data_IF_241104993207
#
_entry.id   IF_241104993207
#
_cell.length_a   1.000
_cell.length_b   1.000
_cell.length_c   1.000
_cell.angle_alpha   90.00
_cell.angle_beta   90.00
_cell.angle_gamma   90.00
#
_symmetry.space_group_name_H-M   'P 1'
#
loop_
_entity.id
_entity.type
_entity.pdbx_description
1 polymer ?
#
# COMPACT_ATOMS: atom_id res chain seq x y z
N UNK A 1 -20.90 30.09 -15.72
CA UNK A 1 -19.80 28.44 -15.13
C UNK A 1 -20.01 27.49 -15.33
N UNK A 2 -21.49 27.32 -14.67
CA UNK A 2 -21.91 25.72 -14.46
C UNK A 2 -22.61 25.32 -15.27
N UNK A 3 -22.94 26.07 -16.18
CA UNK A 3 -23.74 25.47 -17.50
C UNK A 3 -23.51 25.16 -18.35
N UNK A 4 -21.86 25.16 -18.63
CA UNK A 4 -21.25 24.83 -19.49
C UNK A 4 -20.04 23.64 -19.80
N UNK A 5 -20.40 22.78 -20.50
CA UNK A 5 -19.42 21.33 -20.10
C UNK A 5 -18.41 21.53 -21.75
N UNK A 6 -17.50 21.39 -21.77
CA UNK A 6 -16.08 20.78 -22.27
C UNK A 6 -16.36 19.58 -22.83
N UNK A 7 -16.67 19.40 -23.99
CA UNK A 7 -16.54 18.02 -25.06
C UNK A 7 -15.63 17.98 -25.95
N UNK A 8 -15.59 16.55 -26.90
CA UNK A 8 -14.94 16.74 -28.14
C UNK A 8 -14.45 17.44 -29.18
N UNK A 9 -15.44 18.56 -29.36
CA UNK A 9 -15.93 19.27 -30.45
C UNK A 9 -15.62 21.05 -29.96
N UNK A 10 -15.62 20.69 -28.74
CA UNK A 10 -14.93 22.84 -28.41
C UNK A 10 -16.54 22.45 -27.06
N UNK A 11 -16.83 23.54 -26.23
CA UNK A 11 -17.69 24.21 -24.86
C UNK A 11 -18.92 24.32 -25.68
N UNK A 12 -19.64 23.37 -25.07
CA UNK A 12 -21.22 24.09 -24.97
C UNK A 12 -22.53 23.93 -23.89
N UNK A 13 -23.05 24.55 -23.87
CA UNK A 13 -24.72 24.82 -22.81
C UNK A 13 -25.41 23.69 -22.72
N UNK A 14 -25.18 23.20 -21.38
CA UNK A 14 -25.33 21.94 -20.85
C UNK A 14 -27.02 21.86 -21.05
N UNK A 15 -27.40 20.67 -21.76
CA UNK A 15 -28.38 20.36 -22.17
C UNK A 15 -29.11 21.16 -23.73
N UNK A 16 -27.88 22.07 -24.39
CA UNK A 16 -28.25 22.70 -25.68
C UNK A 16 -26.98 22.38 -26.28
N UNK A 17 -26.94 20.89 -26.88
CA UNK A 17 -25.20 20.70 -27.55
C UNK A 17 -25.09 21.19 -28.82
N UNK A 18 -26.75 22.17 -29.28
CA UNK A 18 -26.47 22.93 -30.47
C UNK A 18 -25.78 24.53 -30.44
N UNK A 19 -25.67 24.32 -29.38
CA UNK A 19 -24.95 25.95 -29.04
C UNK A 19 -23.32 25.55 -28.79
N UNK A 20 -22.67 25.54 -29.35
CA UNK A 20 -21.38 24.79 -29.12
C UNK A 20 -20.42 26.10 -29.83
N UNK A 21 -19.13 26.41 -28.98
CA UNK A 21 -17.72 27.06 -29.52
C UNK A 21 -16.96 26.42 -30.04
N UNK A 22 -16.05 26.09 -30.93
CA UNK A 22 -15.25 25.11 -31.18
C UNK A 22 -13.64 25.86 -30.19
N UNK A 23 -13.06 24.47 -29.75
CA UNK A 23 -11.98 25.22 -29.06
C UNK A 23 -11.20 26.10 -29.48
N UNK A 24 -10.99 26.07 -31.50
CA UNK A 24 -10.20 26.35 -32.39
C UNK A 24 -10.68 28.07 -32.11
N UNK A 25 -11.65 28.49 -32.16
CA UNK A 25 -12.88 29.71 -32.44
C UNK A 25 -12.31 30.59 -31.35
N UNK A 26 -12.26 29.76 -29.97
CA UNK A 26 -12.20 30.23 -28.93
C UNK A 26 -10.35 30.84 -28.56
N UNK A 27 -9.39 30.16 -29.15
CA UNK A 27 -7.83 30.38 -29.30
C UNK A 27 -7.45 31.57 -30.14
N UNK A 28 -8.39 31.32 -31.30
CA UNK A 28 -7.92 31.97 -32.60
C UNK A 28 -8.42 33.68 -32.26
N UNK A 29 -9.37 33.91 -31.10
CA UNK A 29 -9.95 34.59 -30.84
C UNK A 29 -9.35 35.59 -29.96
N UNK A 30 -8.64 35.09 -29.11
CA UNK A 30 -8.12 35.42 -28.30
C UNK A 30 -6.20 35.10 -28.36
N UNK A 31 -5.89 34.44 -29.21
CA UNK A 31 -4.73 34.44 -29.45
C UNK A 31 -3.38 33.63 -29.19
N UNK A 32 -3.28 33.27 -27.45
CA UNK A 32 -3.60 32.42 -26.68
C UNK A 32 -4.06 32.27 -25.78
N UNK A 33 -4.67 31.32 -25.28
CA UNK A 33 -5.17 30.47 -24.12
C UNK A 33 -4.19 29.86 -22.93
N UNK A 34 -4.02 30.72 -22.28
CA UNK A 34 -2.64 30.67 -20.81
C UNK A 34 -4.14 30.66 -20.23
N UNK A 35 -3.51 29.36 -19.09
CA UNK A 35 -4.29 29.03 -17.40
C UNK A 35 -3.26 28.75 -16.36
N UNK A 36 -2.50 29.58 -15.24
CA UNK A 36 -2.15 29.40 -14.09
C UNK A 36 -3.07 28.86 -12.91
N UNK A 37 -2.83 27.63 -12.14
CA UNK A 37 -2.90 27.76 -10.97
C UNK A 37 -2.57 27.83 -9.97
N UNK A 38 -2.41 27.73 -8.98
CA UNK A 38 -1.78 27.60 -7.66
C UNK A 38 -2.28 26.61 -6.64
N UNK A 39 -2.39 25.07 -6.63
CA UNK A 39 -2.90 24.62 -5.47
C UNK A 39 -2.46 24.38 -4.27
N UNK A 40 -3.10 24.60 -3.16
CA UNK A 40 -2.73 24.53 -2.15
C UNK A 40 -3.15 23.23 -1.41
N UNK A 41 -2.38 22.24 -1.05
CA UNK A 41 -2.85 20.97 -0.46
C UNK A 41 -3.45 20.86 1.22
N UNK A 42 -4.12 21.17 2.09
CA UNK A 42 -3.73 20.84 3.34
C UNK A 42 -3.54 19.59 3.93
N UNK A 43 -3.29 18.62 2.64
CA UNK A 43 -3.10 16.99 3.18
C UNK A 43 -4.15 16.25 3.11
N UNK A 44 -4.40 15.13 2.53
CA UNK A 44 -5.06 13.68 2.84
C UNK A 44 -4.77 12.97 3.70
N UNK A 45 -4.93 12.21 4.28
CA UNK A 45 -4.25 11.04 4.96
C UNK A 45 -5.20 9.89 4.97
N UNK A 46 -4.42 9.08 4.51
CA UNK A 46 -5.24 7.44 4.36
C UNK A 46 -5.21 6.63 5.73
N UNK A 47 -5.43 6.15 6.00
CA UNK A 47 -5.69 4.86 7.38
C UNK A 47 -6.40 3.04 7.05
N UNK A 48 -5.44 2.77 7.84
CA UNK A 48 -5.91 1.32 7.67
C UNK A 48 -5.40 0.72 9.01
N UNK A 49 -5.84 -0.82 9.14
CA UNK A 49 -5.37 -1.65 10.02
C UNK A 49 -5.37 -2.78 9.50
N UNK A 50 -4.35 -3.76 9.30
CA UNK A 50 -4.26 -5.23 9.43
C UNK A 50 -4.03 -6.37 10.31
N UNK A 51 -4.17 -7.01 9.85
CA UNK A 51 -5.07 -8.57 11.21
C UNK A 51 -4.59 -9.17 9.98
N UNK A 52 -3.57 -10.22 11.23
CA UNK A 52 -2.69 -11.36 10.40
C UNK A 52 -3.21 -12.37 11.31
N UNK A 53 -3.14 -13.70 10.84
CA UNK A 53 -3.95 -14.84 11.79
C UNK A 53 -2.48 -15.86 10.54
N UNK A 54 -1.38 -16.17 11.37
CA UNK A 54 -0.10 -17.20 11.52
C UNK A 54 -0.51 -18.34 11.98
N UNK A 55 0.45 -19.24 11.76
CA UNK A 55 1.23 -20.41 12.37
C UNK A 55 2.86 -20.70 12.04
N UNK A 56 3.22 -21.07 13.08
CA UNK A 56 4.75 -21.20 13.63
C UNK A 56 4.52 -22.64 13.63
N UNK A 57 5.60 -23.29 12.34
CA UNK A 57 6.16 -24.59 13.17
C UNK A 57 7.51 -24.26 14.10
N UNK A 58 7.39 -25.14 15.42
CA UNK A 58 8.59 -24.79 15.79
C UNK A 58 9.65 -25.51 15.90
N UNK A 59 9.46 -26.71 14.62
CA UNK A 59 10.67 -27.99 14.61
C UNK A 59 11.44 -26.86 13.50
N UNK A 60 10.88 -26.60 12.48
CA UNK A 60 11.36 -25.91 11.20
C UNK A 60 11.75 -24.26 11.57
N UNK A 61 10.91 -23.85 12.23
CA UNK A 61 10.77 -22.56 12.33
C UNK A 61 10.60 -21.73 11.20
N UNK A 62 9.02 -22.40 10.37
CA UNK A 62 8.47 -21.87 9.50
C UNK A 62 7.41 -20.85 9.84
N UNK A 63 7.05 -19.55 8.92
CA UNK A 63 5.99 -19.27 9.31
C UNK A 63 5.28 -18.98 8.24
N UNK A 64 3.55 -20.01 8.37
CA UNK A 64 2.48 -19.76 7.40
C UNK A 64 1.60 -18.98 7.81
N UNK A 65 1.67 -17.57 6.51
CA UNK A 65 0.12 -16.92 7.07
C UNK A 65 -1.02 -17.79 6.72
N UNK A 66 -1.90 -17.67 7.21
CA UNK A 66 -3.19 -18.48 6.91
C UNK A 66 -4.08 -17.86 6.57
N UNK A 67 -4.10 -16.33 7.38
CA UNK A 67 -5.24 -15.40 6.73
C UNK A 67 -4.50 -14.10 6.93
N UNK A 68 -4.99 -13.14 6.05
CA UNK A 68 -4.63 -11.60 6.19
C UNK A 68 -5.67 -11.13 5.93
N UNK A 69 -6.67 -9.76 6.64
CA UNK A 69 -6.91 -9.50 6.08
C UNK A 69 -6.73 -7.29 6.43
N UNK A 70 -7.07 -6.73 5.50
CA UNK A 70 -7.28 -4.95 5.35
C UNK A 70 -7.96 -4.00 5.25
N UNK A 71 -8.40 -3.29 6.34
CA UNK A 71 -9.27 -2.20 6.66
C UNK A 71 -8.70 -1.27 5.90
N UNK A 72 -9.04 -0.28 4.93
CA UNK A 72 -8.34 1.28 4.29
C UNK A 72 -9.62 2.02 4.12
N UNK A 73 -8.72 2.86 3.97
CA UNK A 73 -9.65 4.18 4.03
C UNK A 73 -8.83 5.17 2.62
N UNK A 74 -9.00 4.56 1.43
CA UNK A 74 -7.94 5.85 0.74
C UNK A 74 -8.96 6.86 -0.14
N UNK A 75 -10.38 7.10 0.75
CA UNK A 75 -11.60 8.38 0.13
C UNK A 75 -11.85 7.27 -1.26
N UNK A 76 -12.32 8.02 -1.78
CA UNK A 76 -13.29 8.03 -2.98
C UNK A 76 -11.92 7.19 -4.12
N UNK A 77 -12.21 6.13 -4.37
CA UNK A 77 -11.22 5.51 -5.18
C UNK A 77 -11.84 5.85 -6.47
N UNK A 78 -10.68 6.26 -7.51
CA UNK A 78 -10.67 6.31 -8.56
C UNK A 78 -10.67 5.06 -9.56
N UNK A 79 -10.15 4.36 -9.41
CA UNK A 79 -9.67 3.17 -10.26
C UNK A 79 -9.30 2.08 -9.05
N UNK A 80 -10.68 1.33 -8.70
CA UNK A 80 -10.75 0.16 -7.57
C UNK A 80 -9.67 -0.88 -7.88
N UNK A 81 -9.70 -1.48 -9.35
CA UNK A 81 -8.86 -2.38 -9.53
C UNK A 81 -7.25 -1.84 -9.11
N UNK A 82 -6.71 -0.64 -9.64
CA UNK A 82 -5.41 -0.04 -9.09
C UNK A 82 -5.58 -0.41 -7.66
N UNK A 83 -6.50 0.37 -7.52
CA UNK A 83 -6.48 0.56 -5.47
C UNK A 83 -6.00 -1.39 -4.92
N UNK A 84 -6.61 -2.11 -5.63
CA UNK A 84 -6.81 -3.37 -5.01
C UNK A 84 -5.36 -3.84 -5.10
N UNK A 85 -4.80 -3.71 -6.21
CA UNK A 85 -2.94 -3.71 -6.68
C UNK A 85 -1.91 -3.43 -5.66
N UNK A 86 -2.55 -2.21 -5.59
CA UNK A 86 -1.54 -1.35 -4.52
C UNK A 86 -1.44 -1.97 -3.10
N UNK A 87 -2.91 -2.59 -2.36
CA UNK A 87 -3.19 -3.00 -1.26
C UNK A 87 -2.57 -4.34 -1.31
N UNK A 88 -2.21 -5.19 -2.07
CA UNK A 88 -2.05 -6.62 -2.56
C UNK A 88 -0.38 -6.60 -2.32
N UNK A 89 -0.05 -5.87 -3.59
CA UNK A 89 1.33 -5.75 -3.69
C UNK A 89 2.40 -4.95 -2.19
N UNK A 90 1.58 -3.97 -1.87
CA UNK A 90 1.93 -3.59 -0.40
C UNK A 90 2.27 -4.34 0.66
N UNK A 91 1.22 -5.64 0.61
CA UNK A 91 1.10 -6.55 1.68
C UNK A 91 2.56 -7.48 1.61
N UNK A 92 2.68 -7.91 0.29
CA UNK A 92 3.65 -8.71 -0.60
C UNK A 92 5.22 -7.99 0.19
N UNK A 93 5.58 -6.96 0.08
CA UNK A 93 6.53 -5.99 0.50
C UNK A 93 6.79 -5.91 1.87
N UNK A 94 5.32 -5.37 2.67
CA UNK A 94 5.60 -5.90 3.72
C UNK A 94 5.66 -7.00 4.65
N UNK A 95 5.12 -8.33 4.13
CA UNK A 95 5.46 -9.06 4.34
C UNK A 95 7.47 -9.77 3.92
N UNK A 96 7.89 -9.09 2.96
CA UNK A 96 9.01 -9.14 2.98
C UNK A 96 9.97 -9.01 3.78
N UNK A 97 9.38 -7.23 4.04
CA UNK A 97 10.31 -6.59 5.12
C UNK A 97 10.38 -7.52 6.09
N UNK A 98 9.09 -8.40 6.76
CA UNK A 98 9.34 -8.85 8.01
C UNK A 98 10.02 -10.03 8.26
N UNK A 99 10.02 -10.82 7.08
CA UNK A 99 10.01 -12.26 7.09
C UNK A 99 11.67 -12.27 6.61
N UNK A 100 12.05 -11.65 5.38
CA UNK A 100 12.81 -12.39 4.47
C UNK A 100 14.17 -11.23 4.13
N UNK A 101 13.41 -9.79 3.44
CA UNK A 101 14.85 -9.08 3.29
C UNK A 101 15.53 -8.34 4.39
N UNK A 102 16.80 -8.91 3.98
CA UNK A 102 17.54 -8.12 4.80
C UNK A 102 18.79 -7.70 4.39
N UNK A 103 19.39 -6.44 4.73
CA UNK A 103 20.25 -5.63 4.04
C UNK A 103 21.70 -5.99 5.17
N UNK A 104 22.58 -6.74 4.59
CA UNK A 104 23.83 -7.50 5.55
C UNK A 104 25.05 -6.65 5.17
N UNK A 105 25.69 -5.68 5.80
CA UNK A 105 26.77 -5.48 5.73
C UNK A 105 28.39 -5.68 6.75
N UNK A 106 28.78 -6.09 6.03
CA UNK A 106 30.10 -6.53 6.66
C UNK A 106 30.90 -5.43 7.73
N UNK A 107 32.14 -5.83 8.39
CA UNK A 107 32.61 -4.82 9.56
C UNK A 107 33.43 -4.11 8.35
N UNK A 108 33.96 -4.38 7.73
CA UNK A 108 34.73 -3.44 6.27
C UNK A 108 33.78 -2.71 5.46
N UNK A 109 32.15 -2.82 5.37
CA UNK A 109 31.68 -2.28 4.95
C UNK A 109 30.82 -2.40 3.65
N UNK A 110 31.22 -3.98 3.11
CA UNK A 110 31.15 -5.14 2.27
C UNK A 110 29.37 -5.40 2.27
N UNK A 111 28.49 -4.73 1.22
CA UNK A 111 27.30 -5.03 1.08
C UNK A 111 27.40 -6.59 0.73
N UNK A 112 27.06 -7.56 1.81
CA UNK A 112 27.17 -9.40 1.75
C UNK A 112 26.25 -9.83 0.62
N UNK A 113 24.71 -8.86 0.98
CA UNK A 113 23.32 -9.36 0.35
C UNK A 113 22.96 -8.72 -0.95
N UNK A 114 24.33 -8.32 -1.83
CA UNK A 114 24.02 -8.12 -2.93
C UNK A 114 23.69 -8.66 -4.14
N UNK A 115 22.91 -9.72 -4.24
CA UNK A 115 22.31 -10.50 -5.13
C UNK A 115 20.96 -10.72 -4.71
N UNK A 116 20.32 -11.64 -5.75
CA UNK A 116 18.90 -12.27 -5.60
C UNK A 116 19.08 -13.75 -4.48
N UNK A 117 20.46 -14.04 -4.84
CA UNK A 117 20.27 -15.36 -4.02
C UNK A 117 20.51 -15.12 -2.32
N UNK A 118 21.18 -14.44 -2.33
CA UNK A 118 21.49 -13.55 -0.89
C UNK A 118 20.15 -12.64 -0.24
N UNK A 119 19.65 -11.36 -1.18
CA UNK A 119 18.98 -10.74 -0.38
C UNK A 119 17.44 -11.72 -1.02
N UNK A 120 16.85 -11.96 -0.51
CA UNK A 120 15.34 -12.70 -0.19
C UNK A 120 14.48 -12.24 -0.74
N UNK A 121 13.45 -12.29 -1.87
CA UNK A 121 12.86 -11.29 -1.95
C UNK A 121 11.60 -12.57 -2.26
N UNK A 122 9.97 -11.91 -1.63
CA UNK A 122 8.88 -12.97 -2.01
C UNK A 122 8.69 -13.31 -3.09
N UNK A 123 8.51 -15.03 -3.04
CA UNK A 123 8.54 -15.44 -4.56
C UNK A 123 7.22 -16.21 -4.36
N UNK A 124 6.82 -16.72 -5.52
CA UNK A 124 5.60 -17.91 -5.60
C UNK A 124 6.16 -19.30 -4.39
N UNK A 125 7.00 -19.36 -4.20
CA UNK A 125 7.48 -20.28 -3.38
C UNK A 125 7.15 -19.90 -1.95
N UNK A 126 7.09 -18.55 -1.60
CA UNK A 126 7.04 -18.39 -0.31
C UNK A 126 4.79 -19.38 0.06
N UNK A 127 4.42 -19.77 1.13
CA UNK A 127 3.37 -20.21 1.59
C UNK A 127 2.78 -18.85 1.88
N UNK A 128 1.99 -18.66 0.58
CA UNK A 128 1.52 -16.86 0.56
C UNK A 128 0.27 -17.09 -0.50
N UNK A 129 -0.89 -18.43 -0.48
CA UNK A 129 -1.71 -18.86 -1.05
C UNK A 129 -3.35 -17.35 -0.05
N UNK A 130 -2.45 -16.89 0.36
CA UNK A 130 -3.49 -15.65 0.94
C UNK A 130 -3.80 -14.34 0.43
N UNK A 131 -4.95 -14.59 -0.01
CA UNK A 131 -5.63 -13.33 -0.86
C UNK A 131 -5.88 -12.55 0.48
N UNK A 132 -5.66 -11.44 0.99
CA UNK A 132 -6.21 -10.32 1.50
C UNK A 132 -7.64 -10.20 1.39
N UNK A 133 -8.28 -10.20 2.27
CA UNK A 133 -9.71 -9.48 2.66
C UNK A 133 -9.76 -8.18 2.72
N UNK A 134 -9.72 -7.16 1.38
CA UNK A 134 -9.95 -6.09 1.39
C UNK A 134 -10.91 -5.44 2.04
N UNK A 135 -11.24 -4.71 2.62
CA UNK A 135 -12.60 -3.88 3.42
C UNK A 135 -12.36 -2.28 3.34
N UNK A 136 -12.63 -1.78 2.64
CA UNK A 136 -13.10 -0.22 2.21
C UNK A 136 -13.79 0.70 3.10
N UNK A 137 -13.40 1.21 3.97
CA UNK A 137 -14.28 1.97 4.67
C UNK A 137 -14.06 3.73 4.24
N UNK A 138 -15.17 4.01 4.24
CA UNK A 138 -15.05 6.06 4.05
C UNK A 138 -15.38 6.79 5.15
N UNK A 139 -13.92 7.36 5.37
CA UNK A 139 -13.96 8.73 6.34
C UNK A 139 -14.10 9.92 5.61
N UNK A 140 -15.07 11.09 6.45
CA UNK A 140 -15.05 12.06 5.77
C UNK A 140 -13.66 13.22 5.12
N UNK A 141 -13.51 13.61 4.33
CA UNK A 141 -12.64 13.95 3.66
C UNK A 141 -12.16 15.43 4.52
N UNK A 142 -11.19 16.00 4.94
CA UNK A 142 -10.64 16.99 5.48
C UNK A 142 -10.31 17.99 4.85
N UNK A 143 -10.66 19.32 4.58
CA UNK A 143 -9.79 20.37 3.44
C UNK A 143 -10.40 20.02 2.14
N UNK A 144 -9.61 21.03 1.34
CA UNK A 144 -9.21 21.29 -0.33
C UNK A 144 -9.73 19.76 -1.29
N UNK A 145 -10.16 19.35 -0.58
CA UNK A 145 -9.87 17.62 -1.35
C UNK A 145 -11.61 17.38 -2.33
N UNK A 146 -12.40 18.23 -3.41
CA UNK A 146 -13.43 18.20 -3.90
C UNK A 146 -13.87 16.90 -4.27
N UNK A 147 -12.89 16.32 -4.56
CA UNK A 147 -12.97 14.75 -5.26
C UNK A 147 -12.83 13.75 -4.26
N UNK A 148 -12.47 13.97 -2.93
CA UNK A 148 -12.67 12.80 -1.54
C UNK A 148 -11.71 12.24 -1.52
N UNK A 149 -10.51 11.74 -2.88
CA UNK A 149 -9.32 10.75 -2.88
C UNK A 149 -8.16 11.16 -1.45
N UNK A 150 -7.95 10.01 -1.32
CA UNK A 150 -6.48 9.70 -0.53
C UNK A 150 -5.33 9.00 -1.03
N UNK A 151 -4.26 8.89 -0.78
CA UNK A 151 -3.22 8.18 -1.07
C UNK A 151 -3.57 7.27 -0.48
N UNK A 152 -2.56 5.38 -1.34
CA UNK A 152 -3.09 4.00 -1.16
C UNK A 152 -2.19 3.84 -1.64
N UNK A 153 -1.12 3.97 -1.97
CA UNK A 153 0.24 3.51 -2.18
C UNK A 153 1.31 2.56 -1.17
N UNK A 154 1.06 3.41 0.03
CA UNK A 154 1.97 2.83 1.06
C UNK A 154 0.71 1.70 1.97
N UNK A 155 -0.37 2.38 1.71
CA UNK A 155 -1.30 1.70 2.81
C UNK A 155 -1.18 -0.43 3.40
N UNK A 156 -0.58 -0.49 2.24
CA UNK A 156 -0.62 -2.06 2.42
C UNK A 156 0.81 -2.77 2.93
N UNK A 157 1.47 -1.43 2.68
CA UNK A 157 3.25 -1.76 3.20
C UNK A 157 3.17 -1.78 4.79
N UNK A 158 3.03 -0.37 4.95
CA UNK A 158 3.60 0.40 6.54
C UNK A 158 2.91 -0.57 7.66
N UNK A 159 1.43 -1.12 7.95
CA UNK A 159 1.25 -1.88 8.98
C UNK A 159 1.75 -3.50 9.07
N UNK A 160 2.08 -3.89 7.69
CA UNK A 160 2.14 -5.00 7.85
C UNK A 160 3.49 -5.54 8.27
N UNK A 161 4.17 -5.01 9.07
CA UNK A 161 5.65 -5.67 9.65
C UNK A 161 5.53 -5.64 11.13
N UNK A 162 4.35 -4.60 11.30
CA UNK A 162 4.11 -4.74 13.10
C UNK A 162 2.87 -5.68 12.98
N UNK A 163 2.22 -6.16 12.54
CA UNK A 163 0.91 -6.81 11.97
C UNK A 163 1.61 -8.68 12.23
N UNK A 164 2.52 -8.46 11.48
CA UNK A 164 3.42 -10.04 11.32
C UNK A 164 4.13 -10.12 12.37
N UNK A 165 4.40 -9.00 13.23
CA UNK A 165 5.15 -9.02 14.43
C UNK A 165 4.56 -9.52 15.91
N UNK A 166 3.80 -8.81 16.00
CA UNK A 166 2.24 -9.06 16.89
C UNK A 166 2.01 -10.59 17.03
N UNK A 167 1.86 -10.98 15.53
CA UNK A 167 0.97 -12.61 15.71
C UNK A 167 2.51 -13.11 15.91
N UNK A 168 3.57 -13.18 15.59
CA UNK A 168 4.77 -13.92 15.69
C UNK A 168 5.01 -13.86 17.74
N UNK A 169 5.37 -13.34 18.05
CA UNK A 169 5.00 -12.92 19.15
C UNK A 169 3.93 -13.31 20.14
N UNK A 170 2.52 -13.31 19.49
CA UNK A 170 1.88 -14.13 20.27
C UNK A 170 1.65 -15.51 20.01
N UNK A 171 2.51 -16.37 18.88
CA UNK A 171 2.18 -17.24 18.67
C UNK A 171 3.78 -17.89 19.37
N UNK A 172 4.48 -17.45 19.56
CA UNK A 172 5.56 -17.53 20.62
C UNK A 172 5.06 -17.85 21.77
N UNK A 173 4.18 -16.83 22.19
CA UNK A 173 3.98 -16.72 23.82
C UNK A 173 3.18 -17.84 24.01
N UNK A 174 2.28 -18.67 22.93
CA UNK A 174 1.39 -20.06 23.11
C UNK A 174 2.42 -21.51 23.20
N UNK A 175 3.38 -21.04 22.87
CA UNK A 175 4.54 -21.53 22.62
C UNK A 175 5.42 -21.94 24.00
N UNK A 176 5.24 -20.75 25.07
CA UNK A 176 5.91 -20.37 26.36
C UNK A 176 7.20 -19.49 26.14
N UNK A 177 7.33 -19.12 24.98
CA UNK A 177 8.47 -18.61 24.35
C UNK A 177 8.15 -17.24 24.94
N UNK A 178 8.65 -16.07 25.79
CA UNK A 178 8.45 -15.10 26.15
C UNK A 178 9.14 -13.87 25.41
N UNK A 179 9.19 -13.20 23.86
CA UNK A 179 10.08 -12.60 23.26
C UNK A 179 9.69 -11.51 22.60
N UNK A 180 10.65 -10.10 22.92
CA UNK A 180 10.01 -9.02 22.16
C UNK A 180 10.85 -9.16 21.21
N UNK A 181 10.47 -9.03 20.14
CA UNK A 181 11.09 -8.76 18.30
C UNK A 181 10.84 -7.14 18.00
N UNK A 182 12.14 -7.06 18.40
CA UNK A 182 12.67 -5.61 18.25
C UNK A 182 13.53 -5.03 16.84
N UNK A 183 13.58 -6.01 16.22
CA UNK A 183 14.59 -5.99 14.42
C UNK A 183 13.60 -6.83 13.37
N UNK A 184 13.59 -6.40 12.81
CA UNK A 184 13.46 -7.19 11.11
C UNK A 184 14.90 -7.57 10.60
N UNK A 185 14.08 -8.44 9.52
CA UNK A 185 13.46 -9.29 9.13
C UNK A 185 13.50 -10.54 10.01
N UNK A 186 12.18 -11.13 10.39
CA UNK A 186 12.38 -12.33 11.25
C UNK A 186 12.17 -13.82 10.62
N UNK A 187 14.01 -14.00 10.36
CA UNK A 187 14.00 -15.21 9.25
C UNK A 187 13.56 -16.64 9.92
N UNK A 188 13.90 -17.24 9.01
CA UNK A 188 13.62 -18.66 9.85
C UNK A 188 14.95 -18.82 10.46
N UNK A 189 15.89 -18.39 10.92
CA UNK A 189 16.84 -18.21 11.75
C UNK A 189 16.59 -17.70 12.87
N UNK A 190 16.45 -16.73 12.61
CA UNK A 190 16.46 -15.77 13.54
C UNK A 190 14.80 -16.37 14.81
N UNK A 191 14.07 -16.77 13.97
CA UNK A 191 12.94 -17.13 14.60
C UNK A 191 13.46 -18.53 15.52
N UNK A 192 14.11 -19.38 15.14
CA UNK A 192 14.93 -20.59 15.78
C UNK A 192 15.63 -20.42 16.71
N UNK A 193 16.28 -19.37 16.78
CA UNK A 193 17.09 -18.78 17.95
C UNK A 193 16.14 -18.33 18.95
N UNK A 194 15.30 -17.65 18.82
CA UNK A 194 14.19 -17.23 19.48
C UNK A 194 13.46 -18.57 19.98
N UNK A 195 13.00 -19.35 19.18
CA UNK A 195 12.27 -20.58 19.82
C UNK A 195 13.29 -21.43 21.17
N UNK A 196 14.47 -21.31 20.83
CA UNK A 196 15.07 -22.44 21.87
C UNK A 196 16.45 -21.61 22.68
N UNK A 197 16.02 -19.82 22.99
CA UNK A 197 16.41 -19.03 24.04
C UNK A 197 15.51 -19.40 25.16
#
# INVERSE_FOLDING_TARGET
AEDLEVGPGGVHVRGAPGRQVALADLVDGAGTVDGETRFQSNGAYTSAVHVVVLEVDPETATVHVLRYAIAHDCGQAINPLVVDGQLQGGLVHGLGYALMEEAVYQPDGTFATSNFADYTLPSRGIPMEVQPRLVEVHAPVLGNNPQGFKGVGETGTIAAPAAVVGALENALRRLGVHAEIGTLPVTPRRLYELLHA
#
